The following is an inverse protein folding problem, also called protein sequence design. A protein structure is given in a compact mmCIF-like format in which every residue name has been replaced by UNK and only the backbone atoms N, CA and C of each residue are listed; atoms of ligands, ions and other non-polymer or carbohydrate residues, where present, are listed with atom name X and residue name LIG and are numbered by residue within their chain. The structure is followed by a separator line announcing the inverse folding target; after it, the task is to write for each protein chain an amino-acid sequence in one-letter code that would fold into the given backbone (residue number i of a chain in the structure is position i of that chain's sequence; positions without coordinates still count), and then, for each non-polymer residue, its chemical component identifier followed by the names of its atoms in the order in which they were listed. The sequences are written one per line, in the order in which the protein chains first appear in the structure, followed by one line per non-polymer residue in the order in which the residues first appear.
data_IF_093273556124
#
_entry.id   IF_093273556124
#
_cell.length_a   1.000
_cell.length_b   1.000
_cell.length_c   1.000
_cell.angle_alpha   90.00
_cell.angle_beta   90.00
_cell.angle_gamma   90.00
#
_symmetry.space_group_name_H-M   'P 1'
#
loop_
_entity.id
_entity.type
_entity.pdbx_description
1 polymer ?
#
# COMPACT_ATOMS: atom_id res chain seq x y z
N UNK A 1 2.88 8.90 5.49
CA UNK A 1 2.47 7.56 5.36
C UNK A 1 3.00 6.69 6.52
N UNK A 2 4.25 6.61 6.93
CA UNK A 2 4.69 5.41 7.82
C UNK A 2 4.20 5.87 9.27
N UNK A 3 4.60 7.26 9.68
CA UNK A 3 4.02 7.65 10.92
C UNK A 3 2.62 7.56 11.33
N UNK A 4 1.60 7.46 10.46
CA UNK A 4 0.55 7.98 10.17
C UNK A 4 -0.60 6.63 9.45
N UNK A 5 0.28 5.42 9.14
CA UNK A 5 -0.81 4.59 8.47
C UNK A 5 -1.71 3.84 8.99
N UNK A 6 -1.92 4.35 10.53
CA UNK A 6 -3.31 3.30 11.13
C UNK A 6 -4.19 3.84 11.15
N UNK A 7 -4.12 5.14 10.44
CA UNK A 7 -5.50 6.07 10.27
C UNK A 7 -5.97 5.52 8.83
N UNK A 8 -5.44 4.76 7.92
CA UNK A 8 -5.73 3.76 6.72
C UNK A 8 -6.29 2.70 7.60
N UNK A 9 -6.02 1.90 8.39
CA UNK A 9 -6.21 0.99 8.73
C UNK A 9 -7.09 1.12 9.69
N UNK A 10 -8.12 2.01 9.92
CA UNK A 10 -9.13 2.61 10.87
C UNK A 10 -10.35 2.04 9.99
N UNK A 11 -10.35 1.99 8.33
CA UNK A 11 -11.14 2.02 6.73
C UNK A 11 -10.68 0.38 6.40
N UNK A 12 -9.39 -0.03 6.81
CA UNK A 12 -9.32 -0.93 5.86
C UNK A 12 -10.40 -2.30 6.43
N UNK A 13 -11.43 -2.98 5.28
CA UNK A 13 -12.01 -4.07 5.47
C UNK A 13 -13.15 -3.66 6.06
N UNK A 14 -13.84 -2.70 5.78
CA UNK A 14 -15.14 -1.99 6.35
C UNK A 14 -15.88 -1.74 5.06
N UNK A 15 -17.44 -1.61 5.39
CA UNK A 15 -18.32 -1.53 4.54
C UNK A 15 -18.51 -0.29 4.00
N UNK A 16 -19.20 0.27 2.72
CA UNK A 16 -19.22 1.43 2.51
C UNK A 16 -18.16 1.79 1.89
N UNK A 17 -18.35 3.09 1.41
CA UNK A 17 -16.51 3.96 0.45
C UNK A 17 -17.35 5.67 0.77
N UNK A 18 -16.15 6.66 1.32
CA UNK A 18 -15.91 7.53 1.66
C UNK A 18 -17.19 8.35 2.90
N UNK A 19 -16.86 7.50 4.08
CA UNK A 19 -18.02 7.34 5.28
C UNK A 19 -16.86 8.21 6.18
N UNK A 20 -17.64 9.47 7.36
CA UNK A 20 -16.50 9.81 7.79
C UNK A 20 -15.64 9.08 9.46
N UNK A 21 -14.68 9.26 9.97
CA UNK A 21 -14.35 10.73 9.90
C UNK A 21 -13.46 11.25 8.50
N UNK A 22 -12.87 10.70 7.69
CA UNK A 22 -11.91 10.89 6.96
C UNK A 22 -12.44 10.23 5.32
N UNK A 23 -13.52 10.45 5.17
CA UNK A 23 -14.48 10.19 4.37
C UNK A 23 -13.20 9.27 2.79
N UNK A 24 -12.52 8.57 3.40
CA UNK A 24 -11.88 7.46 2.58
C UNK A 24 -12.57 6.06 2.53
N UNK A 25 -12.38 5.99 1.21
CA UNK A 25 -12.39 4.38 0.77
C UNK A 25 -11.31 2.93 1.32
N UNK A 26 -11.78 1.77 1.67
CA UNK A 26 -11.08 0.97 2.15
C UNK A 26 -10.18 0.69 1.24
N UNK A 27 -10.03 0.57 -0.06
CA UNK A 27 -8.96 -0.13 -1.23
C UNK A 27 -7.68 1.20 -1.16
N UNK A 28 -8.39 2.83 -0.18
CA UNK A 28 -6.89 3.33 -0.51
C UNK A 28 -5.95 2.58 0.67
N UNK A 29 -6.33 1.50 1.42
CA UNK A 29 -5.11 1.10 2.35
C UNK A 29 -4.24 0.61 1.30
N UNK A 30 -4.44 -0.58 0.29
CA UNK A 30 -3.25 -0.76 -0.57
C UNK A 30 -2.32 0.04 -1.37
N UNK A 31 -3.28 0.72 -2.20
CA UNK A 31 -2.76 1.87 -3.07
C UNK A 31 -1.83 2.71 -2.23
N UNK A 32 -2.44 3.24 -1.22
CA UNK A 32 -1.23 3.78 -0.24
C UNK A 32 0.08 3.17 -0.11
N UNK A 33 -0.02 2.02 0.41
CA UNK A 33 1.43 1.18 0.58
C UNK A 33 2.26 0.80 -1.22
N UNK A 34 1.54 1.06 -2.28
CA UNK A 34 2.03 0.68 -3.44
C UNK A 34 3.07 1.97 -3.60
N UNK A 35 2.26 3.40 -3.71
CA UNK A 35 2.46 4.56 -3.87
C UNK A 35 3.73 5.04 -2.66
N UNK A 36 3.85 4.72 -1.20
CA UNK A 36 4.55 4.68 -0.50
C UNK A 36 5.64 3.98 -0.79
N UNK A 37 6.01 2.96 -1.75
CA UNK A 37 6.62 1.95 -1.60
C UNK A 37 7.34 2.77 -3.08
N UNK A 38 6.43 3.17 -4.29
CA UNK A 38 6.93 4.24 -5.34
C UNK A 38 8.15 5.39 -4.87
N UNK A 39 7.45 6.12 -3.80
CA UNK A 39 7.52 7.27 -3.73
C UNK A 39 8.74 7.24 -2.54
N UNK A 40 9.26 6.62 -2.50
CA UNK A 40 11.09 5.45 -1.85
C UNK A 40 11.97 5.29 -2.98
N UNK A 41 11.22 5.29 -4.02
CA UNK A 41 12.31 5.21 -5.25
C UNK A 41 12.92 6.83 -5.66
N UNK A 42 12.39 7.78 -5.02
CA UNK A 42 12.13 9.09 -5.30
C UNK A 42 13.49 9.40 -4.26
N UNK A 43 13.69 8.27 -3.18
CA UNK A 43 14.80 9.02 -2.07
C UNK A 43 16.30 9.01 -2.62
N UNK A 44 17.20 9.50 -1.95
CA UNK A 44 18.49 9.26 -2.16
C UNK A 44 18.67 7.62 -1.76
N UNK A 45 19.56 6.98 -2.28
CA UNK A 45 19.81 5.76 -2.68
C UNK A 45 19.90 5.31 -1.21
N UNK A 46 20.83 6.05 -0.41
CA UNK A 46 21.15 5.94 1.12
C UNK A 46 20.15 5.20 1.68
N UNK A 47 18.95 6.27 1.61
CA UNK A 47 17.81 6.07 2.60
C UNK A 47 16.80 4.83 1.74
N UNK A 48 16.92 4.24 1.29
CA UNK A 48 15.58 3.65 0.62
C UNK A 48 15.53 2.45 1.14
N UNK A 49 16.55 2.02 1.51
CA UNK A 49 16.82 0.35 2.50
C UNK A 49 15.71 0.62 3.24
N UNK A 50 16.04 1.42 4.19
CA UNK A 50 15.57 1.44 5.38
C UNK A 50 14.22 1.93 5.54
N UNK A 51 13.54 2.65 4.32
CA UNK A 51 12.40 3.28 4.50
C UNK A 51 11.37 1.65 3.55
N UNK A 52 11.95 0.79 2.59
CA UNK A 52 11.51 -0.81 2.21
C UNK A 52 11.62 -1.13 3.46
N UNK A 53 12.45 -1.36 4.58
CA UNK A 53 11.96 -2.18 5.28
C UNK A 53 10.48 -1.90 6.29
N UNK A 54 10.32 -0.66 6.62
CA UNK A 54 9.41 -0.19 6.98
C UNK A 54 7.84 -0.39 6.44
N UNK A 55 7.66 0.02 5.37
CA UNK A 55 6.90 -0.33 4.61
C UNK A 55 6.72 -1.90 4.41
N UNK A 56 7.48 -2.99 3.69
CA UNK A 56 6.99 -3.78 3.89
C UNK A 56 7.29 -4.41 4.99
N UNK A 57 7.41 -4.17 6.35
CA UNK A 57 6.83 -4.78 7.65
C UNK A 57 5.14 -4.93 8.11
N UNK A 58 4.95 -3.16 7.49
CA UNK A 58 3.41 -3.12 7.54
C UNK A 58 2.95 -3.83 6.82
N UNK A 59 3.60 -4.00 5.75
CA UNK A 59 2.29 -4.63 4.65
C UNK A 59 2.68 -5.99 5.23
N UNK A 60 3.73 -6.92 5.69
CA UNK A 60 3.54 -8.58 6.21
C UNK A 60 2.77 -8.64 7.28
N UNK A 61 2.44 -7.40 8.23
CA UNK A 61 1.33 -6.99 9.39
C UNK A 61 0.10 -7.00 9.21
N UNK A 62 -0.81 -6.92 8.15
CA UNK A 62 -1.63 -7.05 7.36
C UNK A 62 -1.84 -7.91 6.57
N UNK A 63 -1.37 -8.98 6.26
CA UNK A 63 -1.09 -10.30 5.27
C UNK A 63 -2.55 -11.52 5.87
N UNK A 64 -3.08 -11.65 4.79
CA UNK A 64 -4.07 -12.30 5.53
C UNK A 64 -3.41 -14.29 5.66
N UNK A 65 -3.75 -14.66 6.17
CA UNK A 65 -3.26 -16.66 6.74
C UNK A 65 -3.09 -17.03 5.30
N UNK A 66 -4.00 -17.06 4.47
CA UNK A 66 -3.64 -17.87 2.98
C UNK A 66 -3.00 -17.01 2.24
N UNK A 67 -1.66 -15.91 2.60
CA UNK A 67 -0.70 -15.39 1.86
C UNK A 67 -1.52 -14.34 1.43
N UNK A 68 -2.56 -13.70 1.31
CA UNK A 68 -3.26 -12.65 0.33
C UNK A 68 -3.03 -11.23 0.52
N UNK A 69 -3.53 -10.25 0.48
CA UNK A 69 -3.61 -9.16 0.84
C UNK A 69 -4.88 -8.89 0.77
N UNK A 70 -5.80 -8.29 1.26
CA UNK A 70 -7.49 -7.62 1.29
C UNK A 70 -7.77 -6.83 1.96
N UNK A 71 -8.13 -5.24 1.55
CA UNK A 71 -8.38 -4.52 1.88
C UNK A 71 -9.80 -3.91 1.76
N UNK A 72 -10.51 -5.06 1.32
CA UNK A 72 -12.28 -4.19 1.28
C UNK A 72 -12.74 -6.33 1.36
N UNK A 73 -13.82 -5.83 2.07
CA UNK A 73 -15.31 -7.04 2.47
C UNK A 73 -15.05 -8.25 2.07
N UNK A 74 -14.91 -7.80 0.55
CA UNK A 74 -15.03 -8.89 -0.50
C UNK A 74 -13.93 -9.48 -0.81
N UNK A 75 -14.70 -11.22 -0.63
CA UNK A 75 -13.00 -12.21 -1.34
C UNK A 75 -12.67 -11.85 -2.67
N UNK A 76 -13.31 -11.71 -4.06
CA UNK A 76 -12.76 -11.21 -4.93
C UNK A 76 -11.88 -9.97 -5.18
N UNK A 77 -12.10 -9.23 -4.25
CA UNK A 77 -11.02 -8.54 -4.39
C UNK A 77 -9.70 -8.37 -3.92
N UNK A 78 -9.41 -9.90 -3.08
CA UNK A 78 -8.16 -9.79 -2.79
C UNK A 78 -7.19 -10.02 -4.20
N UNK A 79 -7.47 -10.05 -5.00
CA UNK A 79 -6.48 -10.18 -6.20
C UNK A 79 -6.04 -8.85 -6.61
N UNK A 80 -6.92 -7.76 -6.29
CA UNK A 80 -6.36 -5.90 -6.88
C UNK A 80 -5.26 -6.09 -5.50
N UNK A 81 -5.39 -5.82 -4.26
CA UNK A 81 -4.86 -5.80 -2.79
C UNK A 81 -3.60 -6.68 -2.86
N UNK A 82 -3.89 -7.92 -3.36
CA UNK A 82 -2.45 -8.69 -3.54
C UNK A 82 -1.38 -8.46 -4.59
N UNK A 83 -2.15 -7.76 -5.93
CA UNK A 83 -1.18 -7.39 -6.81
C UNK A 83 -0.67 -5.84 -6.27
N UNK A 84 -1.09 -5.00 -5.28
CA UNK A 84 -0.53 -3.65 -4.72
C UNK A 84 0.84 -4.11 -4.02
N UNK A 85 0.11 -5.32 -3.16
CA UNK A 85 1.47 -5.60 -2.26
C UNK A 85 2.49 -6.24 -2.62
N UNK A 86 2.33 -6.84 -3.81
CA UNK A 86 3.65 -7.68 -4.66
C UNK A 86 4.05 -6.58 -5.28
N UNK A 87 3.30 -5.84 -6.08
CA UNK A 87 4.28 -4.40 -6.34
C UNK A 87 4.99 -3.32 -5.63
N UNK A 88 4.24 -3.54 -4.34
CA UNK A 88 4.86 -2.16 -3.75
C UNK A 88 6.23 -3.14 -3.10
N UNK A 89 6.24 -4.47 -2.77
CA UNK A 89 7.41 -5.74 -2.13
C UNK A 89 8.44 -5.68 -3.37
N UNK A 90 8.21 -5.71 -4.95
CA UNK A 90 8.76 -5.65 -5.74
C UNK A 90 8.80 -4.42 -6.86
N UNK A 91 9.10 -2.84 -6.16
CA UNK A 91 9.23 -1.78 -6.00
C UNK A 91 10.44 -1.51 -6.82
N UNK A 92 11.74 -2.25 -6.07
CA UNK A 92 12.86 -1.55 -6.65
C UNK A 92 13.05 -2.79 -8.52
N UNK A 93 12.73 -3.40 -8.60
CA UNK A 93 12.64 -3.72 -9.95
C UNK A 93 12.07 -3.01 -11.12
N UNK A 94 10.98 -2.62 -10.13
CA UNK A 94 9.12 -2.05 -11.21
C UNK A 94 10.23 -0.57 -11.65
N UNK A 95 10.58 0.33 -10.88
CA UNK A 95 11.26 1.61 -10.74
C UNK A 95 10.03 2.71 -10.94
N UNK A 96 10.67 3.90 -10.95
CA UNK A 96 9.50 4.84 -11.22
C UNK A 96 8.54 4.54 -12.29
N UNK A 97 7.53 5.75 -12.28
CA UNK A 97 6.70 5.69 -13.81
C UNK A 97 7.45 6.68 -14.40
N UNK A 98 7.29 6.67 -15.74
CA UNK A 98 7.70 7.38 -16.87
C UNK A 98 7.49 8.97 -16.48
N UNK A 99 8.38 9.63 -16.48
CA UNK A 99 8.03 10.97 -16.97
C UNK A 99 7.37 11.11 -18.37
N UNK A 100 6.49 12.72 -17.68
CA UNK A 100 5.43 13.06 -18.33
C UNK A 100 6.78 14.25 -19.63
N UNK A 101 6.56 13.68 -20.84
CA UNK A 101 7.33 14.60 -21.94
C UNK A 101 6.27 15.43 -22.32
N UNK A 102 7.03 16.78 -22.64
CA UNK A 102 5.97 18.01 -23.34
C UNK A 102 6.01 17.29 -24.69
#
# INVERSE_FOLDING_TARGET
FIVHWEWLEKRRKQNGTHIPPYSVAPYYFMYAHYHAAQAIECLPERERAEYRRRVNDLLASVRDENGTWNDRVFERTANYSTAMAVMAIGMPEIGLPPRYED
#
